data_IF_969575553364
#
_entry.id   IF_969575553364
#
_cell.length_a   1.000
_cell.length_b   1.000
_cell.length_c   1.000
_cell.angle_alpha   90.00
_cell.angle_beta   90.00
_cell.angle_gamma   90.00
#
_symmetry.space_group_name_H-M   'P 1'
#
loop_
_entity.id
_entity.type
_entity.pdbx_description
1 polymer ?
#
# COMPACT_ATOMS: atom_id res chain seq x y z
N UNK A 1 -24.43 12.99 82.21
CA UNK A 1 -24.91 12.19 81.66
C UNK A 1 -24.40 12.37 80.17
N UNK A 2 -23.82 11.56 79.41
CA UNK A 2 -23.00 10.90 77.92
C UNK A 2 -23.90 10.20 77.31
N UNK A 3 -24.03 11.14 75.91
CA UNK A 3 -24.73 10.42 74.84
C UNK A 3 -23.31 9.46 73.80
N UNK A 4 -24.50 8.63 73.39
CA UNK A 4 -23.22 6.90 72.48
C UNK A 4 -22.33 7.90 71.60
N UNK A 5 -21.30 7.16 71.57
CA UNK A 5 -20.97 7.10 69.75
C UNK A 5 -21.80 5.56 69.16
N UNK A 6 -21.81 5.75 67.91
CA UNK A 6 -22.18 5.03 66.85
C UNK A 6 -22.83 5.19 66.29
N UNK A 7 -22.71 5.88 65.21
CA UNK A 7 -22.45 4.99 63.80
C UNK A 7 -22.04 5.82 62.84
N UNK A 8 -20.56 5.36 61.99
CA UNK A 8 -20.05 6.30 60.74
C UNK A 8 -20.10 5.28 60.18
N UNK A 9 -21.01 4.98 59.72
CA UNK A 9 -21.70 4.48 57.90
C UNK A 9 -20.29 4.63 57.41
N UNK A 10 -19.51 3.56 57.01
CA UNK A 10 -18.77 3.44 55.43
C UNK A 10 -19.30 3.83 54.33
N UNK A 11 -19.34 4.88 53.58
CA UNK A 11 -19.43 4.91 52.43
C UNK A 11 -18.40 4.21 51.59
N UNK A 12 -18.33 2.97 51.37
CA UNK A 12 -17.45 2.40 50.17
C UNK A 12 -18.27 2.67 49.05
N UNK A 13 -17.75 4.31 48.55
CA UNK A 13 -17.36 5.13 47.51
C UNK A 13 -16.56 3.45 46.62
N UNK A 14 -17.13 2.43 45.63
CA UNK A 14 -16.71 1.94 44.56
C UNK A 14 -16.32 2.76 43.27
N UNK A 15 -14.85 3.25 43.19
CA UNK A 15 -14.10 3.52 42.43
C UNK A 15 -14.47 2.40 41.29
N UNK A 16 -15.50 2.71 40.09
CA UNK A 16 -15.33 1.60 38.68
C UNK A 16 -14.20 2.59 38.15
N UNK A 17 -12.93 2.11 38.02
CA UNK A 17 -11.94 2.45 37.04
C UNK A 17 -12.46 2.09 35.52
N UNK A 18 -13.42 2.80 34.75
CA UNK A 18 -13.15 2.53 33.57
C UNK A 18 -12.19 2.86 32.84
N UNK A 19 -11.29 1.56 32.65
CA UNK A 19 -9.96 1.71 31.94
C UNK A 19 -10.59 1.50 30.35
N UNK A 20 -11.02 2.58 29.88
CA UNK A 20 -10.77 2.47 28.29
C UNK A 20 -9.72 1.98 27.63
N UNK A 21 -9.72 0.95 27.64
CA UNK A 21 -8.66 0.65 26.15
C UNK A 21 -8.71 1.19 25.21
N UNK A 22 -8.15 2.18 24.67
CA UNK A 22 -7.99 2.98 23.59
C UNK A 22 -7.16 1.75 22.73
N UNK A 23 -7.61 1.18 22.56
CA UNK A 23 -7.11 0.33 21.46
C UNK A 23 -6.80 1.67 20.32
N UNK A 24 -5.35 1.24 20.05
CA UNK A 24 -4.86 2.15 18.99
C UNK A 24 -4.99 1.26 17.88
N UNK A 25 -6.02 1.39 17.11
CA UNK A 25 -6.17 0.36 15.54
C UNK A 25 -5.56 1.27 15.00
N UNK A 26 -4.30 1.00 14.40
CA UNK A 26 -4.03 1.72 13.06
C UNK A 26 -5.10 1.43 12.34
N UNK A 27 -5.64 2.25 11.64
CA UNK A 27 -6.46 2.31 10.33
C UNK A 27 -4.95 1.61 9.49
N UNK A 28 -5.42 0.55 9.13
CA UNK A 28 -4.78 0.02 7.51
C UNK A 28 -6.38 0.79 6.56
N UNK A 29 -4.99 1.85 5.91
CA UNK A 29 -5.71 2.87 5.10
C UNK A 29 -6.34 1.51 3.62
N UNK A 30 -7.82 1.40 3.22
CA UNK A 30 -8.10 0.73 2.31
C UNK A 30 -8.04 1.05 0.88
N UNK A 31 -7.34 0.16 -0.16
CA UNK A 31 -6.99 1.34 -1.30
C UNK A 31 -8.44 2.05 -2.17
N UNK A 32 -8.20 3.24 -2.25
CA UNK A 32 -9.24 4.04 -2.95
C UNK A 32 -9.46 3.18 -4.22
N UNK A 33 -10.84 3.33 -4.45
CA UNK A 33 -11.92 3.62 -5.56
C UNK A 33 -11.24 4.50 -6.95
N UNK A 34 -10.10 4.70 -7.71
CA UNK A 34 -10.09 5.57 -8.72
C UNK A 34 -10.16 4.34 -10.23
N UNK A 35 -10.69 5.03 -11.13
CA UNK A 35 -10.71 4.66 -12.36
C UNK A 35 -9.79 5.20 -13.29
N UNK A 36 -8.94 4.45 -13.63
CA UNK A 36 -7.83 4.33 -14.45
C UNK A 36 -7.80 3.50 -15.54
N UNK A 37 -6.82 3.91 -16.44
CA UNK A 37 -6.91 3.12 -18.09
C UNK A 37 -5.56 2.40 -17.88
N UNK A 38 -5.73 0.93 -18.45
CA UNK A 38 -4.49 0.38 -18.46
C UNK A 38 -4.11 0.34 -20.16
N UNK A 39 -2.63 -0.16 -20.59
CA UNK A 39 -2.07 -0.14 -21.65
C UNK A 39 -2.98 -0.37 -23.08
N UNK A 40 -4.44 -1.22 -22.67
CA UNK A 40 -5.10 -1.63 -23.71
C UNK A 40 -6.19 -0.74 -24.21
N UNK A 41 -6.36 0.73 -23.17
CA UNK A 41 -7.58 1.13 -22.60
C UNK A 41 -8.86 1.35 -22.30
N UNK A 42 -8.48 -0.19 -21.37
CA UNK A 42 -9.58 -0.27 -20.55
C UNK A 42 -9.70 0.31 -18.97
N UNK A 43 -11.01 0.25 -18.65
CA UNK A 43 -11.30 1.09 -17.31
C UNK A 43 -11.01 -0.17 -16.43
N UNK A 44 -10.06 0.20 -15.62
CA UNK A 44 -9.87 -0.70 -13.94
C UNK A 44 -10.19 0.48 -13.15
N UNK A 45 -10.99 -0.08 -12.34
CA UNK A 45 -11.36 0.21 -10.61
C UNK A 45 -10.17 -0.29 -9.54
N UNK A 46 -9.20 0.84 -9.16
CA UNK A 46 -8.34 0.25 -8.34
C UNK A 46 -8.60 -0.10 -6.90
N UNK A 47 -9.93 -0.12 -6.78
CA UNK A 47 -10.30 -0.96 -5.38
C UNK A 47 -10.23 -2.29 -5.94
N UNK A 48 -10.39 -2.82 -7.41
CA UNK A 48 -10.47 -3.81 -7.84
C UNK A 48 -8.86 -4.76 -7.94
N UNK A 49 -7.99 -3.93 -7.91
CA UNK A 49 -6.60 -4.12 -8.20
C UNK A 49 -5.98 -5.81 -7.44
N UNK A 50 -6.66 -5.61 -6.22
CA UNK A 50 -6.84 -6.73 -4.87
C UNK A 50 -7.46 -8.15 -5.37
N UNK A 51 -6.34 -9.06 -5.47
CA UNK A 51 -7.09 -10.35 -5.40
C UNK A 51 -6.78 -11.15 -3.83
N UNK A 52 -8.19 -11.98 -3.91
CA UNK A 52 -8.63 -11.97 -2.59
C UNK A 52 -7.19 -12.93 -1.72
N UNK A 53 -6.75 -13.09 -0.62
CA UNK A 53 -5.46 -13.56 -0.06
C UNK A 53 -4.40 -13.77 -0.80
N UNK A 54 -4.34 -12.83 -1.84
CA UNK A 54 -3.12 -12.54 -2.37
C UNK A 54 -2.40 -11.28 -2.27
N UNK A 55 -1.21 -11.00 -2.02
CA UNK A 55 -0.87 -9.31 -2.28
C UNK A 55 -0.05 -8.66 -3.12
N UNK A 56 -0.48 -7.37 -3.25
CA UNK A 56 -0.39 -6.49 -4.01
C UNK A 56 0.62 -5.34 -3.50
N UNK A 57 1.77 -5.29 -4.68
CA UNK A 57 2.45 -4.22 -4.64
C UNK A 57 1.74 -3.11 -5.75
N UNK A 58 1.92 -1.63 -5.08
CA UNK A 58 1.36 -1.02 -5.85
C UNK A 58 2.65 0.24 -5.97
N UNK A 59 3.07 0.08 -7.41
CA UNK A 59 4.48 0.85 -7.26
C UNK A 59 4.16 2.18 -9.02
N UNK A 60 4.07 3.49 -8.00
CA UNK A 60 3.83 4.73 -8.50
C UNK A 60 5.16 5.06 -9.12
N UNK A 61 5.27 5.18 -10.52
CA UNK A 61 6.58 5.77 -11.75
C UNK A 61 6.47 6.66 -12.42
N UNK A 62 7.21 7.02 -13.47
CA UNK A 62 7.20 7.91 -14.23
C UNK A 62 8.48 7.77 -15.68
N UNK A 63 8.19 7.42 -16.63
CA UNK A 63 8.93 7.89 -17.83
C UNK A 63 10.47 8.57 -17.42
N UNK A 64 10.22 9.75 -16.53
CA UNK A 64 11.19 10.36 -16.56
C UNK A 64 11.86 10.10 -15.09
N UNK A 65 11.06 9.44 -14.44
CA UNK A 65 11.89 8.98 -13.14
C UNK A 65 13.14 7.80 -13.47
N UNK A 66 14.06 8.18 -13.22
CA UNK A 66 15.39 7.11 -13.45
C UNK A 66 15.40 6.23 -12.19
N UNK A 67 15.71 6.64 -11.23
CA UNK A 67 15.24 5.70 -9.90
C UNK A 67 13.92 4.57 -10.08
N UNK A 68 12.91 4.93 -10.53
CA UNK A 68 11.85 4.22 -10.37
C UNK A 68 11.88 3.14 -11.95
N UNK A 69 12.66 3.31 -12.82
CA UNK A 69 13.11 2.30 -13.65
C UNK A 69 13.84 1.22 -13.24
N UNK A 70 14.52 1.76 -12.22
CA UNK A 70 15.58 0.25 -12.14
C UNK A 70 14.89 -0.35 -11.17
N UNK A 71 14.39 0.54 -9.75
CA UNK A 71 13.49 -0.43 -8.85
C UNK A 71 12.39 -1.46 -9.60
N UNK A 72 11.39 -1.00 -10.97
CA UNK A 72 10.87 -1.86 -11.31
C UNK A 72 11.60 -3.07 -12.68
N UNK A 73 12.96 -2.51 -12.95
CA UNK A 73 13.45 -3.52 -13.70
C UNK A 73 14.00 -4.82 -12.96
N UNK A 74 14.57 -4.14 -11.68
CA UNK A 74 14.99 -4.97 -10.70
C UNK A 74 14.19 -6.01 -9.97
N UNK A 75 12.72 -4.94 -10.02
CA UNK A 75 11.76 -6.33 -9.52
C UNK A 75 11.03 -7.25 -10.63
N UNK A 76 11.22 -7.10 -11.83
CA UNK A 76 10.96 -7.74 -12.88
C UNK A 76 12.10 -8.90 -12.71
N UNK A 77 13.50 -8.65 -12.87
CA UNK A 77 13.99 -10.01 -12.39
C UNK A 77 13.62 -11.14 -11.29
N UNK A 78 12.77 -10.81 -10.83
CA UNK A 78 12.62 -11.18 -9.49
C UNK A 78 10.96 -12.14 -9.34
N UNK A 79 10.31 -11.07 -10.03
CA UNK A 79 8.86 -11.63 -10.09
C UNK A 79 8.24 -12.47 -10.00
N UNK A 80 8.94 -13.67 -11.07
CA UNK A 80 8.22 -15.58 -11.19
C UNK A 80 9.06 -15.68 -10.03
N UNK A 81 9.59 -15.55 -9.19
CA UNK A 81 10.21 -16.14 -7.98
C UNK A 81 9.27 -15.53 -6.96
N UNK A 82 9.46 -14.52 -6.76
CA UNK A 82 8.45 -13.59 -5.65
C UNK A 82 6.60 -14.17 -5.47
N UNK A 83 6.18 -14.22 -7.05
CA UNK A 83 5.33 -14.78 -7.64
C UNK A 83 4.62 -16.30 -7.04
N UNK A 84 6.05 -17.01 -7.44
CA UNK A 84 5.58 -18.57 -7.04
C UNK A 84 5.77 -18.33 -5.35
N UNK A 85 6.58 -17.72 -4.91
CA UNK A 85 6.63 -18.03 -3.73
C UNK A 85 5.49 -17.53 -2.48
N UNK A 86 5.01 -16.17 -2.74
CA UNK A 86 4.26 -15.03 -2.21
C UNK A 86 2.79 -15.13 -2.84
N UNK A 87 2.85 -15.53 -4.28
CA UNK A 87 1.45 -15.27 -4.67
C UNK A 87 1.45 -13.27 -5.13
N UNK A 88 2.35 -12.88 -4.69
CA UNK A 88 2.11 -11.60 -5.43
C UNK A 88 1.61 -11.29 -6.84
N UNK A 89 0.78 -10.03 -6.85
CA UNK A 89 0.97 -9.30 -8.12
C UNK A 89 1.56 -7.68 -8.39
N UNK A 90 2.22 -7.46 -9.21
CA UNK A 90 2.53 -6.38 -9.24
C UNK A 90 1.87 -5.36 -10.17
N UNK A 91 1.45 -4.36 -9.54
CA UNK A 91 0.64 -3.11 -10.32
C UNK A 91 1.70 -2.10 -10.77
N UNK A 92 2.22 -1.50 -11.49
CA UNK A 92 3.03 -0.33 -11.96
C UNK A 92 2.21 1.11 -12.23
N UNK A 93 2.08 1.84 -11.68
CA UNK A 93 0.94 2.79 -12.19
C UNK A 93 1.92 3.91 -12.16
N UNK A 94 2.07 4.51 -13.62
CA UNK A 94 2.20 5.81 -14.14
C UNK A 94 1.49 7.19 -13.83
N UNK A 95 2.87 7.90 -13.13
CA UNK A 95 1.42 9.65 -13.16
C UNK A 95 2.49 10.10 -14.22
N UNK A 96 2.93 9.60 -15.85
CA UNK A 96 3.19 10.19 -16.79
C UNK A 96 1.84 11.62 -16.69
N UNK A 97 2.18 12.77 -17.11
CA UNK A 97 0.86 13.52 -17.92
C UNK A 97 0.40 13.41 -18.75
N UNK A 98 -0.04 14.18 -19.17
CA UNK A 98 -0.89 14.12 -21.20
C UNK A 98 0.46 13.92 -21.98
N UNK A 99 1.41 14.93 -21.44
CA UNK A 99 2.67 15.32 -22.56
C UNK A 99 3.24 14.20 -22.61
N UNK A 100 3.85 13.46 -21.15
CA UNK A 100 4.71 12.80 -21.18
C UNK A 100 4.15 11.08 -21.52
N UNK A 101 2.84 10.71 -21.20
CA UNK A 101 2.18 9.74 -21.14
C UNK A 101 2.38 8.50 -22.42
N UNK A 102 2.36 9.37 -23.46
CA UNK A 102 2.46 8.25 -24.43
C UNK A 102 3.96 7.61 -24.85
N UNK A 103 5.13 8.03 -24.09
CA UNK A 103 6.14 7.19 -23.68
C UNK A 103 5.78 6.25 -22.74
N UNK A 104 5.04 5.80 -22.39
CA UNK A 104 4.93 4.66 -21.41
C UNK A 104 4.40 3.70 -22.02
N UNK A 105 3.76 3.33 -23.14
CA UNK A 105 3.91 2.09 -23.75
C UNK A 105 5.23 1.81 -24.44
N UNK A 106 5.48 2.51 -25.27
CA UNK A 106 6.98 1.93 -25.82
C UNK A 106 7.91 1.81 -24.60
N UNK A 107 8.04 2.20 -23.78
CA UNK A 107 9.29 1.99 -23.04
C UNK A 107 8.89 0.63 -22.08
N UNK A 108 7.84 0.65 -21.57
CA UNK A 108 7.23 -1.22 -20.95
C UNK A 108 7.64 -1.76 -22.29
N UNK A 109 7.41 -1.96 -23.35
CA UNK A 109 7.76 -2.68 -24.27
C UNK A 109 9.11 -3.15 -24.51
N UNK A 110 9.67 -1.97 -24.22
CA UNK A 110 11.14 -2.00 -24.41
C UNK A 110 11.67 -2.75 -23.39
N UNK A 111 11.20 -2.89 -22.34
CA UNK A 111 11.82 -3.64 -20.81
C UNK A 111 11.03 -4.80 -20.70
N UNK A 112 9.91 -5.29 -21.56
CA UNK A 112 9.43 -6.44 -21.28
C UNK A 112 8.57 -6.72 -19.87
N UNK A 113 8.37 -5.58 -19.21
CA UNK A 113 7.64 -5.93 -17.79
C UNK A 113 6.28 -6.94 -17.95
N UNK A 114 6.35 -7.31 -17.41
CA UNK A 114 4.86 -8.88 -17.34
C UNK A 114 4.00 -8.13 -16.24
N UNK A 115 3.97 -6.77 -15.65
CA UNK A 115 2.88 -6.10 -14.49
C UNK A 115 1.82 -5.44 -15.53
N UNK A 116 0.92 -5.65 -14.64
CA UNK A 116 -0.62 -4.69 -15.32
C UNK A 116 -0.02 -3.49 -14.78
N UNK A 117 0.06 -2.51 -15.97
CA UNK A 117 0.36 -0.96 -15.89
C UNK A 117 -0.76 -0.01 -16.27
N UNK A 118 -0.92 0.30 -15.60
CA UNK A 118 -2.54 1.75 -14.87
C UNK A 118 -1.74 3.43 -15.20
N UNK A 119 -2.00 4.12 -15.99
CA UNK A 119 -2.16 5.36 -16.41
C UNK A 119 -2.89 6.55 -15.82
N UNK A 120 -2.27 7.15 -15.03
CA UNK A 120 -2.88 8.40 -13.83
C UNK A 120 -2.70 9.78 -14.02
N UNK A 121 -2.81 10.17 -15.28
CA UNK A 121 -2.56 10.82 -16.05
C UNK A 121 -2.69 12.30 -15.48
N UNK A 122 -3.91 12.48 -14.75
CA UNK A 122 -4.51 13.73 -13.88
C UNK A 122 -4.16 13.30 -12.31
N UNK A 123 -2.80 12.36 -12.20
CA UNK A 123 -2.83 11.65 -10.69
C UNK A 123 -3.86 11.94 -9.45
N UNK A 124 -4.93 11.40 -9.93
CA UNK A 124 -5.84 10.92 -9.28
C UNK A 124 -6.13 10.01 -8.15
N UNK A 125 -5.14 8.70 -8.81
CA UNK A 125 -5.18 7.68 -7.30
C UNK A 125 -3.55 7.87 -6.63
N UNK A 126 -2.42 8.77 -7.60
CA UNK A 126 -1.45 9.04 -6.83
C UNK A 126 -2.11 9.91 -5.37
N UNK A 127 -2.80 11.30 -5.31
CA UNK A 127 -3.41 11.79 -4.87
C UNK A 127 -4.17 11.49 -3.70
N UNK A 128 -4.99 10.20 -4.57
CA UNK A 128 -5.82 9.83 -2.86
C UNK A 128 -5.07 8.29 -1.95
N UNK A 129 -4.21 8.16 -2.61
CA UNK A 129 -2.73 7.17 -1.82
C UNK A 129 -2.06 8.35 -1.39
N UNK A 130 -1.62 9.56 -1.46
CA UNK A 130 -0.90 10.52 -0.75
C UNK A 130 0.37 10.47 -1.00
N UNK A 131 0.75 10.09 -2.33
CA UNK A 131 2.25 9.82 -3.21
C UNK A 131 2.35 11.52 -3.58
N UNK A 132 3.56 12.11 -2.96
CA UNK A 132 4.27 13.11 -2.83
C UNK A 132 5.29 13.29 -4.17
N UNK A 133 5.93 12.28 -4.14
CA UNK A 133 7.24 12.22 -5.05
C UNK A 133 7.20 10.47 -5.30
N UNK A 134 8.23 9.91 -6.78
CA UNK A 134 8.08 9.25 -7.38
C UNK A 134 10.12 8.21 -7.26
N UNK A 135 9.83 7.19 -7.12
CA UNK A 135 9.32 5.87 -6.47
C UNK A 135 8.05 5.82 -5.48
N UNK A 136 7.28 5.43 -5.19
CA UNK A 136 6.83 5.21 -4.29
C UNK A 136 6.11 4.26 -4.04
N UNK A 137 6.08 2.82 -3.36
CA UNK A 137 5.43 1.57 -3.42
C UNK A 137 5.08 0.75 -2.32
N UNK A 138 4.07 1.03 -2.79
CA UNK A 138 2.85 0.40 -1.38
C UNK A 138 2.90 -1.40 -1.26
N UNK A 139 2.74 -1.78 -0.49
CA UNK A 139 2.09 -3.54 0.08
C UNK A 139 0.99 -3.19 0.38
N UNK A 140 0.24 -4.06 -0.34
CA UNK A 140 -1.66 -4.14 0.49
C UNK A 140 -1.87 -5.73 0.12
N UNK A 141 -2.07 -5.77 1.58
CA UNK A 141 -2.67 -7.63 1.77
C UNK A 141 -3.64 -7.90 0.77
N UNK A 142 -3.96 -9.34 1.17
CA UNK A 142 -5.13 -9.88 0.28
C UNK A 142 -6.85 -9.40 0.72
N UNK A 143 -6.84 -8.79 1.82
CA UNK A 143 -8.03 -7.96 2.16
C UNK A 143 -8.07 -6.46 1.51
N UNK A 144 -7.23 -6.00 0.82
CA UNK A 144 -6.99 -4.14 0.08
C UNK A 144 -6.45 -3.54 1.20
N UNK A 145 -6.14 -3.91 2.27
CA UNK A 145 -5.25 -2.88 2.88
C UNK A 145 -4.06 -2.68 2.82
N UNK A 146 -3.35 -1.24 2.95
CA UNK A 146 -2.02 -1.02 3.20
C UNK A 146 -1.49 -1.11 4.66
N UNK A 147 0.24 -2.25 4.09
CA UNK A 147 0.53 -2.98 5.55
C UNK A 147 1.58 -2.48 5.45
N UNK A 148 2.83 -2.00 4.27
CA UNK A 148 3.80 -1.03 4.11
C UNK A 148 3.50 -0.48 3.10
N UNK A 149 4.73 0.45 3.23
CA UNK A 149 5.19 1.49 1.77
C UNK A 149 6.63 1.76 2.09
N UNK A 150 7.28 1.92 1.00
CA UNK A 150 8.78 2.42 0.78
C UNK A 150 8.39 3.62 -0.50
N UNK A 151 9.08 4.80 0.04
CA UNK A 151 9.28 5.82 -0.23
C UNK A 151 10.76 5.80 -1.20
N UNK A 152 11.30 6.63 -2.26
CA UNK A 152 12.59 6.29 -2.82
C UNK A 152 12.83 4.83 -3.58
N UNK A 153 13.82 4.58 -3.75
CA UNK A 153 14.78 3.74 -4.47
C UNK A 153 16.07 3.69 -4.44
N UNK A 154 17.20 2.48 -3.26
CA UNK A 154 18.26 2.57 -3.69
C UNK A 154 18.59 0.56 -3.65
N UNK A 155 19.77 0.88 -4.88
CA UNK A 155 19.88 -0.75 -5.20
C UNK A 155 19.73 -1.64 -3.93
N UNK A 156 19.24 -2.52 -3.57
CA UNK A 156 19.15 -3.81 -2.81
C UNK A 156 17.89 -3.79 -1.72
N UNK A 157 16.54 -2.12 -1.71
CA UNK A 157 15.76 -2.15 -1.45
C UNK A 157 14.69 -2.88 -1.58
N UNK A 158 15.15 -4.11 -2.43
CA UNK A 158 14.10 -5.22 -3.38
C UNK A 158 14.24 -6.65 -2.46
N UNK A 159 15.29 -6.48 -1.26
CA UNK A 159 15.51 -7.08 -0.09
C UNK A 159 14.45 -6.83 0.83
N UNK A 160 14.25 -5.88 1.27
CA UNK A 160 13.14 -5.32 2.48
C UNK A 160 11.67 -5.73 2.14
N UNK A 161 11.50 -5.15 0.42
CA UNK A 161 10.35 -5.47 -0.01
C UNK A 161 9.91 -7.45 -0.14
N UNK A 162 10.89 -8.32 -0.67
CA UNK A 162 10.80 -9.54 -0.30
C UNK A 162 10.35 -9.96 1.06
N UNK A 163 10.89 -9.45 1.94
CA UNK A 163 11.04 -9.95 3.58
C UNK A 163 9.69 -9.31 4.08
N UNK A 164 8.92 -8.47 3.52
CA UNK A 164 7.34 -8.09 3.67
C UNK A 164 6.68 -8.80 3.01
N UNK A 165 6.69 -9.20 1.65
CA UNK A 165 5.64 -10.36 1.71
C UNK A 165 5.84 -11.59 1.98
N UNK A 166 7.18 -11.90 2.42
CA UNK A 166 7.11 -13.21 2.99
C UNK A 166 6.10 -12.91 4.20
N UNK A 167 6.03 -11.94 5.37
CA UNK A 167 5.47 -11.70 6.54
C UNK A 167 3.95 -11.81 6.08
N UNK A 168 3.54 -12.00 4.64
CA UNK A 168 1.79 -12.14 3.96
C UNK A 168 1.03 -13.06 3.67
N UNK A 169 2.61 -14.36 3.14
CA UNK A 169 2.62 -15.49 2.88
C UNK A 169 2.17 -16.69 4.13
N UNK A 170 3.01 -16.27 5.42
CA UNK A 170 2.61 -16.77 6.53
C UNK A 170 1.51 -16.97 7.06
#
# INVERSE_FOLDING_TARGET
MKPNLMTVALKNAAIVACLTLCGSGAFAQSLPGVQLKNLAGESINTAQLVTEGQPTLICFWATWCSPCKRELNNYAELYDDWQDETGVNIVAVSIDDQRSIRRVAPYVNSVLWDYEILLDPNKDFARAMQVVNVPHTFLVNGEGQVVWQHNNYSDGDEEEVYEELLKLAE
#
